data_IF_935565729843
#
_entry.id   IF_935565729843
#
_cell.length_a   1.000
_cell.length_b   1.000
_cell.length_c   1.000
_cell.angle_alpha   90.00
_cell.angle_beta   90.00
_cell.angle_gamma   90.00
#
_symmetry.space_group_name_H-M   'P 1'
#
loop_
_entity.id
_entity.type
_entity.pdbx_description
1 polymer ?
#
# COMPACT_ATOMS: atom_id res chain seq x y z
N UNK A 1 6.87 -9.05 22.84
CA UNK A 1 6.74 -9.56 20.99
C UNK A 1 6.87 -8.63 19.82
N UNK A 2 7.00 -7.15 20.09
CA UNK A 2 7.95 -6.00 18.91
C UNK A 2 9.25 -6.56 19.29
N UNK A 3 10.27 -6.39 20.44
CA UNK A 3 11.59 -7.06 19.98
C UNK A 3 11.86 -8.16 19.25
N UNK A 4 10.93 -9.19 19.50
CA UNK A 4 11.06 -10.49 18.92
C UNK A 4 11.09 -10.32 17.40
N UNK A 5 9.73 -9.76 17.03
CA UNK A 5 9.27 -9.72 15.32
C UNK A 5 10.26 -8.89 14.59
N UNK A 6 11.04 -7.49 15.30
CA UNK A 6 11.81 -7.38 14.38
C UNK A 6 13.14 -7.81 14.59
N UNK A 7 13.62 -8.93 15.76
CA UNK A 7 15.11 -9.59 15.38
C UNK A 7 14.97 -10.79 14.45
N UNK A 8 14.01 -11.29 14.64
CA UNK A 8 13.08 -12.05 13.16
C UNK A 8 12.91 -11.21 11.59
N UNK A 9 12.06 -10.60 11.19
CA UNK A 9 12.12 -10.13 9.94
C UNK A 9 12.85 -8.63 9.98
N UNK A 10 13.64 -8.43 10.70
CA UNK A 10 14.44 -6.73 10.37
C UNK A 10 13.22 -5.64 10.74
N UNK A 11 12.15 -5.68 10.57
CA UNK A 11 11.59 -4.23 10.56
C UNK A 11 10.13 -4.58 11.97
N UNK A 12 9.71 -3.49 11.54
CA UNK A 12 8.15 -3.38 12.50
C UNK A 12 7.30 -4.34 11.91
N UNK A 13 6.62 -5.13 12.69
CA UNK A 13 4.95 -5.56 12.53
C UNK A 13 4.46 -4.94 11.35
N UNK A 14 3.78 -3.15 11.82
CA UNK A 14 3.42 -2.43 11.14
C UNK A 14 3.49 -1.96 9.79
N UNK A 15 5.36 -1.92 9.82
CA UNK A 15 6.04 -1.50 8.47
C UNK A 15 5.54 -2.92 7.42
N UNK A 16 5.91 -4.30 7.76
CA UNK A 16 6.00 -5.20 7.42
C UNK A 16 3.90 -5.71 6.67
N UNK A 17 3.68 -5.15 7.32
CA UNK A 17 1.76 -5.26 7.19
C UNK A 17 1.60 -3.81 6.26
N UNK A 18 2.24 -3.27 6.38
CA UNK A 18 1.82 -2.11 5.25
C UNK A 18 2.44 -2.36 3.88
N UNK A 19 3.92 -2.78 4.18
CA UNK A 19 4.30 -3.35 2.55
C UNK A 19 3.31 -4.58 2.07
N UNK A 20 2.97 -5.33 2.83
CA UNK A 20 1.69 -6.49 2.33
C UNK A 20 0.67 -5.69 1.54
N UNK A 21 -0.22 -4.71 2.01
CA UNK A 21 -1.01 -3.96 1.73
C UNK A 21 -1.17 -3.38 1.26
N UNK A 22 0.31 -2.71 0.54
CA UNK A 22 0.64 -1.59 -0.63
C UNK A 22 0.75 -2.62 -1.76
N UNK A 23 1.65 -3.64 -1.80
CA UNK A 23 1.39 -4.74 -2.97
C UNK A 23 -0.01 -5.03 -3.28
N UNK A 24 -0.43 -5.52 -2.63
CA UNK A 24 -2.21 -5.63 -2.85
C UNK A 24 -2.82 -4.77 -3.76
N UNK A 25 -2.65 -3.43 -3.29
CA UNK A 25 -3.07 -2.33 -3.96
C UNK A 25 -2.59 -1.83 -5.04
N UNK A 26 -1.57 -2.05 -5.29
CA UNK A 26 -1.08 -2.60 -6.80
C UNK A 26 -1.59 -3.03 -7.24
N UNK A 27 -1.50 -4.10 -7.31
CA UNK A 27 -2.60 -5.54 -7.90
C UNK A 27 -3.96 -4.96 -8.27
N UNK A 28 -4.55 -4.23 -7.05
CA UNK A 28 -6.06 -3.69 -7.57
C UNK A 28 -5.73 -2.99 -8.47
N UNK A 29 -5.04 -2.00 -8.50
CA UNK A 29 -5.04 -0.43 -9.21
C UNK A 29 -4.74 -0.70 -10.59
N UNK A 30 -4.09 -1.87 -10.81
CA UNK A 30 -3.51 -2.43 -12.22
C UNK A 30 -5.10 -3.48 -12.86
N UNK A 31 -5.31 -4.07 -12.27
CA UNK A 31 -6.16 -5.16 -12.28
C UNK A 31 -7.85 -4.89 -12.48
N UNK A 32 -8.10 -3.49 -11.42
CA UNK A 32 -9.34 -3.05 -11.42
C UNK A 32 -9.16 -1.48 -11.69
N UNK A 33 -11.05 -1.21 -12.15
CA UNK A 33 -11.28 0.00 -12.28
C UNK A 33 -11.62 0.49 -10.60
N UNK A 34 -11.61 0.33 -10.03
CA UNK A 34 -12.15 0.66 -8.65
C UNK A 34 -11.53 1.94 -7.94
N UNK A 35 -12.57 2.70 -7.03
CA UNK A 35 -11.75 3.94 -7.41
C UNK A 35 -10.54 3.87 -5.78
N UNK A 36 -9.44 4.78 -5.80
CA UNK A 36 -8.89 4.96 -5.02
C UNK A 36 -8.91 4.45 -3.24
N UNK A 37 -9.99 5.33 -2.90
CA UNK A 37 -10.93 5.43 -2.15
C UNK A 37 -11.23 3.64 -1.26
N UNK A 38 -11.83 3.14 -2.44
CA UNK A 38 -12.27 1.71 -2.07
C UNK A 38 -11.26 0.91 -2.14
N UNK A 39 -10.26 1.14 -3.07
CA UNK A 39 -9.07 0.18 -2.40
C UNK A 39 -8.25 0.56 -1.23
N UNK A 40 -8.28 1.30 -1.16
CA UNK A 40 -7.60 1.61 0.61
C UNK A 40 -8.57 1.12 1.95
N UNK A 41 -10.02 1.01 1.72
CA UNK A 41 -10.65 0.04 2.74
C UNK A 41 -10.35 -1.34 2.29
N UNK A 42 -10.71 -1.68 1.19
CA UNK A 42 -10.32 -3.16 1.13
C UNK A 42 -8.82 -3.70 1.26
N UNK A 43 -7.62 -3.15 0.98
CA UNK A 43 -6.44 -3.30 1.69
C UNK A 43 -6.18 -3.39 3.13
N UNK A 44 -7.72 -2.73 4.10
CA UNK A 44 -7.73 -2.42 5.30
C UNK A 44 -7.10 -1.18 6.10
N UNK A 45 -6.65 -0.23 5.29
CA UNK A 45 -6.85 1.12 5.76
C UNK A 45 -8.12 1.76 6.19
N UNK A 46 -7.78 2.16 7.51
CA UNK A 46 -9.20 3.02 7.84
C UNK A 46 -9.20 4.46 7.45
N UNK A 47 -7.96 5.30 7.17
CA UNK A 47 -7.62 6.35 6.92
C UNK A 47 -6.96 6.49 5.57
N UNK A 48 -7.39 7.24 4.84
CA UNK A 48 -6.84 7.31 3.64
C UNK A 48 -5.78 7.76 2.90
N UNK A 49 -5.40 9.07 4.02
CA UNK A 49 -4.20 9.71 4.02
C UNK A 49 -2.82 9.02 4.45
N UNK A 50 -2.94 7.78 5.04
CA UNK A 50 -2.31 7.12 5.75
C UNK A 50 -2.27 5.98 4.80
N UNK A 51 -3.03 5.62 3.98
CA UNK A 51 -2.62 4.61 2.75
C UNK A 51 -2.02 5.73 1.63
N UNK A 52 -2.40 6.97 1.37
CA UNK A 52 -1.75 7.67 0.25
C UNK A 52 0.38 7.69 0.81
N UNK A 53 0.32 8.13 2.39
CA UNK A 53 1.32 7.89 2.78
C UNK A 53 2.09 7.33 2.37
N UNK A 54 1.04 5.59 3.23
CA UNK A 54 2.56 4.66 2.56
C UNK A 54 2.81 4.15 1.30
N UNK A 55 1.83 4.27 0.76
CA UNK A 55 2.09 4.37 -0.81
C UNK A 55 2.96 4.61 -1.73
N UNK A 56 2.59 5.59 -1.41
CA UNK A 56 4.15 6.92 -1.61
C UNK A 56 5.40 6.90 -1.22
N UNK A 57 5.48 6.17 -0.04
CA UNK A 57 7.00 5.76 0.22
C UNK A 57 7.05 4.39 -0.13
N UNK A 58 6.79 3.56 -0.29
CA UNK A 58 6.84 2.26 -0.86
C UNK A 58 6.82 2.44 -2.43
N UNK A 59 6.01 2.79 -3.08
CA UNK A 59 6.40 2.62 -4.92
C UNK A 59 6.78 4.27 -5.32
N UNK A 60 7.44 5.35 -4.04
CA UNK A 60 8.09 6.15 -4.97
C UNK A 60 6.49 7.16 -5.40
N UNK A 61 5.32 6.67 -6.04
CA UNK A 61 4.18 7.60 -6.67
C UNK A 61 2.86 7.24 -5.40
N UNK A 62 1.89 8.90 -5.71
CA UNK A 62 0.72 8.38 -4.83
C UNK A 62 0.20 6.97 -5.65
N UNK A 63 -1.14 6.84 -5.28
CA UNK A 63 -1.91 5.99 -6.09
C UNK A 63 -2.55 6.53 -7.49
N UNK A 64 -2.26 7.31 -7.48
CA UNK A 64 -3.45 7.94 -8.65
C UNK A 64 -2.33 8.15 -9.77
N UNK A 65 -1.24 8.85 -9.41
CA UNK A 65 0.17 8.51 -10.13
C UNK A 65 0.51 7.08 -10.56
N UNK A 66 0.69 6.56 -9.90
CA UNK A 66 0.69 4.73 -10.33
C UNK A 66 0.18 4.41 -11.05
N UNK A 67 -1.70 4.37 -10.77
CA UNK A 67 -2.58 4.08 -12.11
C UNK A 67 -2.15 4.81 -13.16
N UNK A 68 -2.16 6.27 -13.29
CA UNK A 68 -2.12 6.78 -14.34
C UNK A 68 -0.67 6.17 -15.40
N UNK A 69 0.40 5.64 -14.91
CA UNK A 69 1.80 4.88 -15.61
C UNK A 69 1.38 3.80 -15.84
N UNK A 70 0.17 3.35 -15.64
CA UNK A 70 0.08 1.73 -15.89
C UNK A 70 -1.06 2.24 -17.55
N UNK A 71 -1.75 3.22 -17.42
CA UNK A 71 -2.97 3.40 -18.37
C UNK A 71 -2.03 3.64 -19.88
N UNK A 72 -0.84 4.19 -19.85
CA UNK A 72 0.19 4.81 -20.51
C UNK A 72 1.34 3.70 -20.95
N UNK A 73 0.91 2.27 -20.75
CA UNK A 73 1.78 1.67 -21.06
C UNK A 73 0.60 0.64 -21.98
#
# INVERSE_FOLDING_TARGET
MRKIFIKIFGCSFTYYLNMIRIEKAKELLETTDKTVYDISKEVGYNNEQSFYRNFKKFTGFTPIEYRKQIEVN
#
